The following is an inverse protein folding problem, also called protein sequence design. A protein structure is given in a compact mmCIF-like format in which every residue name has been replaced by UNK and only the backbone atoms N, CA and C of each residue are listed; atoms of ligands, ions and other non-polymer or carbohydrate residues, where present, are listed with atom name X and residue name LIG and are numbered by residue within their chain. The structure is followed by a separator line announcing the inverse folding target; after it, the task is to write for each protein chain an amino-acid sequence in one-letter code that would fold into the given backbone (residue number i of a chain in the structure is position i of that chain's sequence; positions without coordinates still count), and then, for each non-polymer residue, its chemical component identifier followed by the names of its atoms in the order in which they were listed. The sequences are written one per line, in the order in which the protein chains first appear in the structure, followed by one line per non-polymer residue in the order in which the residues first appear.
data_IF_673058847230
#
_entry.id   IF_673058847230
#
_cell.length_a   1.000
_cell.length_b   1.000
_cell.length_c   1.000
_cell.angle_alpha   90.00
_cell.angle_beta   90.00
_cell.angle_gamma   90.00
#
_symmetry.space_group_name_H-M   'P 1'
#
loop_
_entity.id
_entity.type
_entity.pdbx_description
1 polymer ?
#
# COMPACT_ATOMS: atom_id res chain seq x y z
N UNK A 1 13.60 15.12 -5.32
CA UNK A 1 13.26 14.07 -6.46
C UNK A 1 13.53 14.59 -7.92
N UNK A 2 14.24 13.92 -8.55
CA UNK A 2 14.98 14.12 -9.63
C UNK A 2 13.93 13.74 -10.87
N UNK A 3 13.46 15.00 -11.02
CA UNK A 3 12.41 14.50 -12.29
C UNK A 3 12.69 14.06 -13.91
N UNK A 4 14.65 13.57 -13.68
CA UNK A 4 14.77 12.59 -14.71
C UNK A 4 15.12 11.59 -14.34
N UNK A 5 15.55 10.87 -12.93
CA UNK A 5 14.78 9.39 -12.53
C UNK A 5 13.88 9.05 -13.20
N UNK A 6 12.61 9.47 -12.99
CA UNK A 6 11.38 9.33 -13.23
C UNK A 6 11.02 9.20 -15.04
N UNK A 7 11.58 10.30 -15.85
CA UNK A 7 11.88 10.15 -17.11
C UNK A 7 12.46 9.05 -17.36
N UNK A 8 13.66 8.35 -17.34
CA UNK A 8 14.59 7.40 -17.26
C UNK A 8 13.99 6.01 -17.37
N UNK A 9 13.29 6.06 -16.04
CA UNK A 9 12.52 4.16 -16.06
C UNK A 9 11.38 4.48 -16.86
N UNK A 10 10.51 5.45 -16.88
CA UNK A 10 9.25 5.87 -18.31
C UNK A 10 10.03 5.53 -19.52
N UNK A 11 11.03 6.15 -19.96
CA UNK A 11 11.75 5.72 -20.86
C UNK A 11 11.75 4.80 -21.68
N UNK A 12 12.84 3.42 -20.59
CA UNK A 12 12.56 2.31 -20.01
C UNK A 12 11.74 1.57 -20.42
N UNK A 13 10.23 1.94 -19.85
CA UNK A 13 9.58 0.84 -19.93
C UNK A 13 8.62 0.86 -21.24
N UNK A 14 8.67 1.99 -21.93
CA UNK A 14 8.10 2.53 -23.10
C UNK A 14 9.01 1.90 -24.11
N UNK A 15 10.02 1.98 -24.12
CA UNK A 15 11.62 1.69 -25.20
C UNK A 15 10.61 -0.24 -25.13
N UNK A 16 10.61 -0.70 -23.67
CA UNK A 16 10.23 -2.60 -23.54
C UNK A 16 9.08 -2.50 -24.05
N UNK A 17 7.94 -1.98 -23.64
CA UNK A 17 6.78 -2.47 -24.63
C UNK A 17 6.53 -2.40 -26.11
N UNK A 18 7.21 -1.17 -26.36
CA UNK A 18 6.77 -0.90 -28.16
C UNK A 18 8.10 -1.75 -28.82
N UNK A 19 9.33 -1.95 -28.32
CA UNK A 19 10.45 -2.40 -29.21
C UNK A 19 10.68 -3.79 -29.10
N UNK A 20 10.68 -3.81 -27.58
CA UNK A 20 11.16 -5.34 -27.19
C UNK A 20 9.72 -6.43 -27.17
N UNK A 21 9.01 -6.37 -25.99
CA UNK A 21 7.75 -6.87 -26.52
C UNK A 21 6.71 -6.77 -27.98
N UNK A 22 6.81 -5.19 -27.87
CA UNK A 22 5.76 -4.80 -29.37
C UNK A 22 4.17 -5.27 -28.84
N UNK A 23 4.06 -5.08 -27.77
CA UNK A 23 2.75 -5.09 -27.03
C UNK A 23 1.85 -3.68 -27.19
N UNK A 24 2.42 -2.85 -27.90
CA UNK A 24 1.75 -1.25 -27.94
C UNK A 24 2.60 -0.88 -29.08
N UNK A 25 1.50 0.48 -29.31
CA UNK A 25 2.03 1.22 -30.21
C UNK A 25 2.14 2.82 -29.86
N UNK A 26 2.97 3.81 -30.34
CA UNK A 26 3.05 5.17 -29.35
C UNK A 26 1.58 5.82 -29.90
N UNK A 27 0.37 5.74 -30.87
CA UNK A 27 -0.97 6.10 -30.93
C UNK A 27 -1.62 5.41 -30.04
N UNK A 28 -1.44 3.92 -29.74
CA UNK A 28 -2.14 2.96 -28.51
C UNK A 28 -2.01 3.69 -27.45
N UNK A 29 -0.69 3.96 -26.94
CA UNK A 29 0.01 3.97 -25.84
C UNK A 29 -0.98 5.32 -25.35
N UNK A 30 -1.17 6.59 -26.09
CA UNK A 30 -1.56 8.15 -26.45
C UNK A 30 -2.73 7.96 -26.14
N UNK A 31 -3.57 7.02 -26.47
CA UNK A 31 -5.16 6.51 -26.66
C UNK A 31 -5.53 6.44 -25.21
N UNK A 32 -4.51 5.13 -24.27
CA UNK A 32 -4.95 4.14 -23.11
C UNK A 32 -4.72 5.59 -22.45
N UNK A 33 -3.63 5.99 -22.13
CA UNK A 33 -2.80 6.85 -21.37
C UNK A 33 -3.58 8.50 -20.91
N UNK A 34 -4.43 8.57 -22.07
CA UNK A 34 -4.90 10.27 -22.45
C UNK A 34 -3.98 11.11 -22.53
N UNK A 35 -2.47 11.06 -22.53
CA UNK A 35 -1.41 11.98 -22.82
C UNK A 35 -1.27 12.07 -24.66
N UNK A 36 -1.05 12.78 -24.77
CA UNK A 36 -0.75 13.43 -26.46
C UNK A 36 0.21 12.61 -26.79
N UNK A 37 0.80 12.30 -27.93
CA UNK A 37 1.42 11.37 -28.61
C UNK A 37 2.62 12.28 -28.63
N UNK A 38 2.52 13.94 -28.95
CA UNK A 38 3.71 14.42 -29.04
C UNK A 38 4.46 14.70 -27.32
N UNK A 39 4.07 14.54 -26.55
CA UNK A 39 4.25 14.64 -25.05
C UNK A 39 4.81 13.23 -24.71
N UNK A 40 4.75 12.04 -25.03
CA UNK A 40 5.22 10.83 -25.15
C UNK A 40 6.68 10.86 -26.20
N UNK A 41 6.54 11.35 -27.43
CA UNK A 41 7.87 11.58 -28.33
C UNK A 41 8.78 12.79 -27.23
N UNK A 42 7.89 13.55 -26.62
CA UNK A 42 8.97 14.94 -26.03
C UNK A 42 9.62 13.54 -24.57
N UNK A 43 9.15 12.54 -24.36
CA UNK A 43 9.43 12.01 -23.28
C UNK A 43 10.90 11.30 -23.55
N UNK A 44 10.19 10.24 -24.65
CA UNK A 44 11.45 9.33 -25.61
C UNK A 44 12.43 10.34 -26.13
N UNK A 45 12.78 11.79 -26.30
CA UNK A 45 13.42 12.28 -26.92
C UNK A 45 14.65 12.32 -25.91
N UNK A 46 16.37 11.88 -26.31
CA UNK A 46 17.16 12.21 -25.64
C UNK A 46 18.19 13.50 -25.62
N UNK A 47 17.39 14.60 -26.72
CA UNK A 47 17.62 15.84 -27.23
C UNK A 47 17.66 16.87 -25.63
N UNK A 48 18.42 16.91 -25.30
CA UNK A 48 18.12 18.24 -23.62
C UNK A 48 16.94 19.19 -23.63
N UNK A 49 17.37 20.05 -25.16
CA UNK A 49 16.81 21.02 -25.65
C UNK A 49 14.84 20.78 -25.27
N UNK A 50 14.42 19.56 -26.07
CA UNK A 50 13.44 18.72 -26.87
C UNK A 50 12.77 18.30 -25.05
N UNK A 51 13.87 17.95 -24.11
CA UNK A 51 13.23 17.28 -23.04
C UNK A 51 11.96 18.23 -22.47
N UNK A 52 10.94 17.98 -22.00
CA UNK A 52 9.68 18.70 -20.89
C UNK A 52 10.09 18.07 -19.89
N UNK A 53 9.15 18.92 -18.80
CA UNK A 53 9.38 18.54 -17.18
C UNK A 53 8.21 17.16 -17.68
N UNK A 54 8.41 16.27 -16.77
CA UNK A 54 7.25 15.20 -17.03
C UNK A 54 6.59 15.71 -15.55
N UNK A 55 5.15 15.89 -15.83
CA UNK A 55 4.19 16.12 -14.88
C UNK A 55 4.23 14.47 -14.36
N UNK A 56 4.03 14.31 -12.97
CA UNK A 56 3.89 12.78 -12.46
C UNK A 56 2.48 12.37 -12.87
N UNK A 57 1.89 13.36 -12.63
CA UNK A 57 0.16 12.75 -13.06
C UNK A 57 0.04 11.83 -14.64
N UNK A 58 1.10 13.15 -15.52
CA UNK A 58 1.31 12.00 -17.11
C UNK A 58 2.08 10.70 -17.10
N UNK A 59 2.76 10.53 -16.15
CA UNK A 59 3.83 9.38 -16.01
C UNK A 59 2.91 8.31 -15.38
N UNK A 60 2.25 9.17 -14.45
CA UNK A 60 1.45 7.41 -13.55
C UNK A 60 -0.08 7.04 -14.69
N UNK A 61 -0.40 8.23 -15.13
CA UNK A 61 -1.40 7.94 -16.46
C UNK A 61 -0.37 7.13 -17.53
N UNK A 62 0.64 6.85 -17.88
CA UNK A 62 1.39 6.31 -19.21
C UNK A 62 1.56 5.05 -18.48
N UNK A 63 2.57 5.06 -17.12
CA UNK A 63 2.63 3.82 -16.64
C UNK A 63 1.48 2.49 -16.33
N UNK A 64 0.23 3.14 -16.01
CA UNK A 64 -1.20 2.60 -15.63
C UNK A 64 -1.36 2.37 -16.99
N UNK A 65 -1.35 2.75 -18.23
CA UNK A 65 -1.51 2.58 -19.73
C UNK A 65 -0.69 1.23 -20.05
N UNK A 66 0.75 1.28 -19.53
CA UNK A 66 1.75 0.23 -20.36
C UNK A 66 1.37 -1.04 -19.50
N UNK A 67 0.75 -1.24 -17.71
CA UNK A 67 -0.13 -2.06 -17.05
C UNK A 67 1.20 -1.91 -15.57
N UNK A 68 0.89 -3.33 -14.86
CA UNK A 68 1.46 -3.45 -13.34
C UNK A 68 2.89 -3.11 -13.17
N UNK A 69 3.48 -3.92 -13.76
CA UNK A 69 4.78 -3.99 -14.06
C UNK A 69 5.42 -2.17 -13.64
N UNK A 70 4.83 -1.36 -14.99
CA UNK A 70 5.50 -0.18 -15.17
C UNK A 70 5.12 0.52 -14.23
N UNK A 71 3.69 0.50 -13.34
CA UNK A 71 3.42 1.13 -12.21
C UNK A 71 4.02 0.84 -10.94
N UNK A 72 4.68 -0.17 -10.84
CA UNK A 72 5.44 -1.17 -9.81
C UNK A 72 6.89 0.01 -9.81
N UNK A 73 7.56 -0.12 -10.92
CA UNK A 73 8.44 0.46 -11.57
C UNK A 73 9.17 2.22 -11.27
N UNK A 74 7.67 2.60 -11.43
CA UNK A 74 7.37 4.00 -11.43
C UNK A 74 7.36 4.68 -10.11
N UNK A 75 6.43 3.81 -9.18
CA UNK A 75 6.12 3.91 -7.54
C UNK A 75 7.14 3.44 -6.85
N UNK A 76 8.08 2.63 -7.38
CA UNK A 76 9.61 2.12 -6.55
C UNK A 76 10.87 3.19 -6.58
N UNK A 77 10.23 3.96 -8.28
CA UNK A 77 11.20 5.43 -8.46
C UNK A 77 10.72 6.55 -7.27
N UNK A 78 9.57 6.46 -7.14
CA UNK A 78 9.15 8.10 -6.22
C UNK A 78 9.60 7.97 -4.95
N UNK A 79 9.60 6.17 -4.33
CA UNK A 79 9.64 6.04 -3.11
C UNK A 79 8.56 5.66 -2.27
N UNK A 80 7.47 5.33 -3.41
CA UNK A 80 6.20 4.53 -2.94
C UNK A 80 6.65 3.66 -2.97
N UNK A 81 6.35 3.09 -1.55
CA UNK A 81 6.26 1.41 -1.03
C UNK A 81 5.14 1.23 -0.64
N UNK A 82 4.22 0.66 -2.00
CA UNK A 82 2.87 -0.13 -1.41
C UNK A 82 3.80 -1.34 -0.89
N UNK A 83 3.22 -1.77 0.44
CA UNK A 83 3.31 -3.17 1.16
C UNK A 83 1.54 -3.23 0.04
N UNK A 84 1.67 -4.66 0.03
CA UNK A 84 0.36 -5.35 -0.92
C UNK A 84 -0.78 -4.89 0.88
N UNK A 85 -2.00 -4.77 0.08
CA UNK A 85 -3.11 -4.50 0.83
C UNK A 85 -3.60 -6.10 1.25
N UNK A 86 -2.45 -6.78 2.17
CA UNK A 86 -3.03 -8.01 2.76
C UNK A 86 -4.23 -7.87 2.79
N UNK A 87 -5.04 -9.13 1.98
CA UNK A 87 -6.26 -9.46 2.33
C UNK A 87 -6.76 -9.38 3.79
N UNK A 88 -8.14 -8.31 3.38
CA UNK A 88 -8.40 -7.85 5.17
C UNK A 88 -7.72 -9.12 5.99
N UNK A 89 -7.76 -9.31 6.81
CA UNK A 89 -7.61 -10.35 8.23
C UNK A 89 -9.00 -10.62 7.69
N UNK A 90 -9.55 -11.94 7.94
CA UNK A 90 -10.22 -13.01 7.56
C UNK A 90 -10.57 -12.29 9.02
N UNK A 91 -11.49 -12.07 9.88
CA UNK A 91 -11.49 -11.80 11.11
C UNK A 91 -12.32 -13.05 11.87
N UNK A 92 -10.99 -13.71 12.35
CA UNK A 92 -11.27 -14.94 12.74
C UNK A 92 -11.98 -14.90 14.02
N UNK A 93 -13.14 -15.18 14.70
CA UNK A 93 -14.04 -14.09 15.78
C UNK A 93 -13.45 -15.42 16.39
N UNK A 94 -13.28 -17.03 16.23
CA UNK A 94 -12.87 -17.34 17.22
C UNK A 94 -11.54 -17.43 17.58
N UNK A 95 -10.73 -16.91 17.16
CA UNK A 95 -9.17 -16.52 17.48
C UNK A 95 -9.06 -15.27 18.60
N UNK A 96 -10.12 -14.61 17.91
CA UNK A 96 -10.17 -13.05 19.16
C UNK A 96 -11.10 -13.33 19.86
N UNK A 97 -12.16 -14.49 20.57
CA UNK A 97 -12.18 -15.23 21.71
C UNK A 97 -11.42 -16.08 22.42
N UNK A 98 -10.59 -16.52 21.96
CA UNK A 98 -9.64 -17.50 22.80
C UNK A 98 -8.30 -16.69 22.64
N UNK A 99 -8.23 -15.80 22.53
CA UNK A 99 -7.24 -14.71 22.69
C UNK A 99 -7.63 -13.64 24.18
N UNK A 100 -8.91 -13.50 23.78
CA UNK A 100 -9.66 -13.00 25.00
C UNK A 100 -9.66 -13.62 26.20
N UNK A 101 -10.46 -14.28 26.13
CA UNK A 101 -10.41 -15.70 27.21
C UNK A 101 -8.85 -15.79 28.20
N UNK A 102 -7.53 -16.04 27.29
CA UNK A 102 -6.71 -15.64 27.77
C UNK A 102 -5.84 -14.65 29.24
N UNK A 103 -6.61 -13.61 28.73
CA UNK A 103 -6.80 -12.35 29.40
C UNK A 103 -7.50 -12.08 30.99
N UNK A 104 -8.76 -12.64 30.24
CA UNK A 104 -9.71 -12.99 31.02
C UNK A 104 -9.47 -13.71 32.42
N UNK A 105 -8.85 -15.06 32.54
CA UNK A 105 -8.21 -16.03 33.45
C UNK A 105 -7.49 -15.09 34.39
N UNK A 106 -6.33 -14.14 33.52
CA UNK A 106 -5.44 -13.78 34.73
C UNK A 106 -6.18 -12.85 35.50
N UNK A 107 -7.12 -12.02 34.84
CA UNK A 107 -8.07 -11.47 36.23
C UNK A 107 -8.83 -11.87 36.92
N UNK A 108 -9.35 -13.40 36.27
CA UNK A 108 -10.31 -13.53 37.50
C UNK A 108 -9.44 -14.56 38.67
N UNK A 109 -8.11 -14.92 38.10
CA UNK A 109 -7.42 -15.61 38.71
C UNK A 109 -6.92 -14.51 40.06
N UNK A 110 -6.44 -13.12 39.53
CA UNK A 110 -6.52 -12.34 40.57
C UNK A 110 -7.63 -11.75 40.95
N UNK A 111 -8.76 -11.86 40.66
CA UNK A 111 -9.79 -11.32 41.35
C UNK A 111 -10.37 -12.59 42.53
N UNK A 112 -10.17 -13.76 42.13
CA UNK A 112 -10.44 -15.20 43.09
C UNK A 112 -9.66 -15.04 44.55
N UNK A 113 -8.53 -14.30 44.50
CA UNK A 113 -7.94 -14.07 45.80
C UNK A 113 -8.53 -12.86 46.54
N UNK A 114 -9.63 -12.25 46.02
CA UNK A 114 -10.69 -11.35 46.82
C UNK A 114 -10.01 -9.57 46.99
N UNK A 115 -8.53 -9.92 46.24
CA UNK A 115 -7.76 -9.00 46.64
C UNK A 115 -6.59 -8.05 45.55
N UNK A 116 -6.72 -7.42 44.45
CA UNK A 116 -6.13 -7.13 43.41
C UNK A 116 -4.48 -6.73 44.42
N UNK A 117 -3.31 -7.09 44.26
CA UNK A 117 -2.27 -6.64 45.60
C UNK A 117 -1.50 -6.01 44.31
N UNK A 118 -0.26 -4.87 44.90
CA UNK A 118 0.34 -4.08 43.98
C UNK A 118 1.66 -5.05 43.62
N UNK A 119 1.32 -6.65 43.86
CA UNK A 119 2.58 -7.38 43.13
C UNK A 119 2.03 -8.11 41.79
N UNK A 120 0.31 -7.94 41.75
CA UNK A 120 -0.60 -8.62 40.49
C UNK A 120 -0.93 -7.39 39.65
N UNK A 121 -0.83 -6.57 40.33
CA UNK A 121 -1.00 -5.12 39.42
C UNK A 121 -0.91 -4.92 38.53
N UNK A 122 0.79 -5.06 38.01
CA UNK A 122 1.09 -5.24 36.41
C UNK A 122 0.53 -6.09 35.39
N UNK A 123 0.39 -7.65 36.24
CA UNK A 123 -0.02 -8.26 35.21
C UNK A 123 -1.47 -7.98 35.23
N UNK A 124 -2.50 -7.62 35.99
CA UNK A 124 -3.91 -7.38 35.45
C UNK A 124 -3.90 -6.28 34.76
N UNK A 125 -3.14 -5.23 34.92
CA UNK A 125 -2.98 -3.19 34.44
C UNK A 125 -3.08 -4.49 32.69
N UNK A 126 -1.55 -5.04 31.98
CA UNK A 126 -1.02 -5.54 31.17
C UNK A 126 -1.99 -6.47 30.48
N UNK A 127 -3.10 -7.46 31.35
CA UNK A 127 -3.97 -8.77 30.57
C UNK A 127 -5.48 -7.20 30.27
N UNK A 128 -5.57 -6.30 30.79
CA UNK A 128 -6.85 -5.47 30.89
C UNK A 128 -6.53 -4.68 29.23
N UNK A 129 -4.83 -4.27 28.99
CA UNK A 129 -4.93 -3.43 28.06
C UNK A 129 -5.08 -4.20 26.58
N UNK A 130 -4.36 -6.04 26.76
CA UNK A 130 -4.74 -6.43 25.52
C UNK A 130 -6.15 -6.93 25.53
N UNK A 131 -6.85 -6.59 26.85
CA UNK A 131 -8.12 -7.11 26.29
C UNK A 131 -8.97 -6.04 25.72
N UNK A 132 -8.37 -4.79 26.06
CA UNK A 132 -8.92 -3.33 25.45
C UNK A 132 -8.86 -3.60 23.88
N UNK A 133 -7.19 -3.93 23.49
CA UNK A 133 -6.19 -4.18 22.25
C UNK A 133 -6.93 -4.79 21.27
N UNK A 134 -7.86 -6.38 22.02
CA UNK A 134 -8.18 -7.28 21.12
C UNK A 134 -9.88 -6.88 20.78
N UNK A 135 -10.67 -6.25 21.83
CA UNK A 135 -11.98 -6.01 21.66
C UNK A 135 -12.43 -4.89 20.98
N UNK A 136 -11.60 -4.04 21.61
CA UNK A 136 -12.08 -2.25 21.03
C UNK A 136 -12.10 -2.24 19.68
N UNK A 137 -11.07 -2.98 18.26
CA UNK A 137 -11.42 -2.34 17.44
C UNK A 137 -12.69 -3.23 16.80
N UNK A 138 -13.30 -4.59 17.35
CA UNK A 138 -14.62 -4.83 17.28
C UNK A 138 -15.74 -3.97 17.42
N UNK A 139 -15.15 -3.14 18.57
CA UNK A 139 -16.74 -2.34 19.07
C UNK A 139 -17.54 -1.03 17.81
N UNK A 140 -16.20 -0.91 16.99
CA UNK A 140 -16.55 0.15 16.18
C UNK A 140 -17.37 -0.44 14.76
N UNK A 141 -17.28 -1.94 14.62
CA UNK A 141 -17.69 -2.59 13.32
C UNK A 141 -19.51 -2.90 13.32
N UNK A 142 -19.86 -2.71 14.81
CA UNK A 142 -21.67 -2.94 15.23
C UNK A 142 -22.81 -2.02 13.77
N UNK A 143 -21.71 -1.40 13.53
CA UNK A 143 -23.16 -0.59 12.67
C UNK A 143 -22.85 -0.83 11.06
N UNK A 144 -22.62 -2.05 10.94
CA UNK A 144 -22.33 -2.10 9.46
C UNK A 144 -23.38 -3.82 9.18
N UNK A 145 -24.45 -3.64 9.58
CA UNK A 145 -25.48 -4.66 8.82
C UNK A 145 -26.77 -3.86 8.76
#
# INVERSE_FOLDING_TARGET
MSDERVREELRSEIDRAINIERSTTRADLARKSGVNVHQIDQLLTRIPEKQRRVALADALSIAWALGERAVNALTATIGYQASAIEEDHEMRPMMIVATAMKHLAVITDAAADDRIDHVERPNTTEAADMLIATVWPLSSHGDSI
#
